data_IF_412193626677
#
_entry.id   IF_412193626677
#
_cell.length_a   1.000
_cell.length_b   1.000
_cell.length_c   1.000
_cell.angle_alpha   90.00
_cell.angle_beta   90.00
_cell.angle_gamma   90.00
#
_symmetry.space_group_name_H-M   'P 1'
#
loop_
_entity.id
_entity.type
_entity.pdbx_description
1 polymer ?
#
# COMPACT_ATOMS: atom_id res chain seq x y z
N UNK A 1 -3.82 10.15 -2.48
CA UNK A 1 -4.96 9.90 -2.71
C UNK A 1 -6.24 10.60 -2.42
N UNK A 2 -6.13 11.61 -1.81
CA UNK A 2 -7.05 12.11 -0.89
C UNK A 2 -8.50 11.89 -0.58
N UNK A 3 -8.88 10.64 -0.04
CA UNK A 3 -9.67 9.91 0.28
C UNK A 3 -10.18 10.98 0.91
N UNK A 4 -11.22 10.70 1.75
CA UNK A 4 -12.20 11.69 2.89
C UNK A 4 -12.00 11.30 4.04
N UNK A 5 -11.94 11.66 4.77
CA UNK A 5 -11.70 11.40 6.22
C UNK A 5 -12.52 10.52 6.61
N UNK A 6 -12.51 9.65 7.50
CA UNK A 6 -13.85 9.04 8.01
C UNK A 6 -14.29 7.85 7.30
N UNK A 7 -14.42 7.73 5.92
CA UNK A 7 -14.39 6.88 5.02
C UNK A 7 -13.75 5.76 5.46
N UNK A 8 -14.31 4.51 4.34
CA UNK A 8 -13.72 3.42 5.67
C UNK A 8 -13.05 2.86 4.10
N UNK A 9 -11.84 1.34 4.41
CA UNK A 9 -11.12 1.10 3.61
C UNK A 9 -11.19 -0.03 3.90
N UNK A 10 -11.40 -1.30 3.41
CA UNK A 10 -11.67 -2.35 3.23
C UNK A 10 -10.42 -3.10 3.01
N UNK A 11 -9.93 -3.83 4.52
CA UNK A 11 -8.85 -4.74 4.90
C UNK A 11 -8.71 -5.86 4.89
N UNK A 12 -8.31 -7.33 4.71
CA UNK A 12 -8.47 -8.37 5.50
C UNK A 12 -7.69 -8.49 6.98
N UNK A 13 -8.91 -9.21 7.56
CA UNK A 13 -8.31 -9.49 9.06
C UNK A 13 -7.25 -10.22 8.81
N UNK A 14 -6.93 -11.06 8.38
CA UNK A 14 -5.50 -11.38 8.34
C UNK A 14 -4.20 -10.90 7.89
N UNK A 15 -3.98 -9.79 8.61
CA UNK A 15 -2.46 -9.27 8.40
C UNK A 15 -2.10 -8.81 9.42
N UNK A 16 -0.36 -7.94 9.04
CA UNK A 16 0.08 -7.11 10.15
C UNK A 16 -0.50 -5.62 10.80
N UNK A 17 -0.07 -5.77 11.85
CA UNK A 17 -1.01 -4.55 12.31
C UNK A 17 -0.79 -3.26 11.94
N UNK A 18 0.37 -3.01 10.92
CA UNK A 18 0.60 -1.27 9.82
C UNK A 18 -0.40 -1.16 8.69
N UNK A 19 -1.26 -2.36 8.70
CA UNK A 19 -2.16 -2.14 7.48
C UNK A 19 -2.98 -1.43 8.26
N UNK A 20 -4.30 -1.65 8.97
CA UNK A 20 -4.74 -1.08 9.68
C UNK A 20 -4.55 0.31 10.65
N UNK A 21 -3.54 0.08 10.87
CA UNK A 21 -2.63 1.11 11.71
C UNK A 21 -2.48 2.59 11.00
N UNK A 22 -1.89 2.31 9.15
CA UNK A 22 -1.97 3.11 8.37
C UNK A 22 -2.78 3.95 7.93
N UNK A 23 -4.46 2.98 8.09
CA UNK A 23 -5.42 3.72 7.63
C UNK A 23 -6.02 5.04 8.60
N UNK A 24 -5.80 4.14 9.42
CA UNK A 24 -6.41 5.12 10.93
C UNK A 24 -5.43 6.17 11.39
N UNK A 25 -4.13 6.25 11.19
CA UNK A 25 -3.10 7.41 11.06
C UNK A 25 -3.57 8.30 9.80
N UNK A 26 -3.62 7.84 8.75
CA UNK A 26 -4.57 8.40 7.69
C UNK A 26 -5.91 9.39 7.89
N UNK A 27 -6.56 8.78 8.94
CA UNK A 27 -7.91 9.23 9.37
C UNK A 27 -9.11 8.20 8.46
N UNK A 28 -8.94 6.89 8.08
CA UNK A 28 -9.32 6.45 7.69
C UNK A 28 -10.03 5.38 8.78
N UNK A 29 -11.19 4.93 8.44
CA UNK A 29 -12.25 4.04 9.28
C UNK A 29 -11.89 2.43 8.46
N UNK A 30 -10.60 1.43 9.08
CA UNK A 30 -10.38 -0.18 8.67
C UNK A 30 -11.89 -0.44 8.72
N UNK A 31 -11.95 -1.42 8.12
CA UNK A 31 -13.55 -2.70 8.10
C UNK A 31 -12.76 -4.15 7.30
N UNK A 32 -12.57 -4.74 8.88
CA UNK A 32 -11.94 -5.87 8.68
C UNK A 32 -13.13 -7.21 7.44
N UNK A 33 -12.23 -7.71 6.66
CA UNK A 33 -12.82 -8.48 6.24
C UNK A 33 -12.27 -10.00 6.01
N UNK A 34 -13.11 -11.24 6.06
CA UNK A 34 -12.39 -12.44 6.23
C UNK A 34 -11.56 -12.76 4.95
N UNK A 35 -10.51 -14.17 5.48
CA UNK A 35 -9.61 -14.75 4.52
C UNK A 35 -10.34 -16.16 3.87
N UNK A 36 -9.71 -16.31 2.73
CA UNK A 36 -9.65 -17.50 2.40
C UNK A 36 -8.62 -18.48 3.09
N UNK A 37 -9.39 -19.52 4.09
CA UNK A 37 -8.36 -20.42 5.01
C UNK A 37 -7.12 -21.41 4.13
N UNK A 38 -6.99 -21.48 3.21
CA UNK A 38 -6.81 -22.14 2.13
C UNK A 38 -5.20 -21.11 1.91
N UNK A 39 -5.38 -20.23 1.14
CA UNK A 39 -4.25 -19.28 0.84
C UNK A 39 -3.69 -17.60 1.98
N UNK A 40 -4.81 -17.50 3.23
CA UNK A 40 -4.64 -16.52 3.80
C UNK A 40 -4.92 -15.03 3.34
N UNK A 41 -5.19 -14.83 2.05
CA UNK A 41 -5.80 -13.88 1.13
C UNK A 41 -7.71 -13.52 1.11
N UNK A 42 -7.68 -12.52 1.03
CA UNK A 42 -9.16 -11.93 0.85
C UNK A 42 -9.33 -12.01 -0.75
N UNK A 43 -10.93 -13.36 -0.75
CA UNK A 43 -11.04 -13.20 -1.99
C UNK A 43 -11.73 -11.68 -2.52
N UNK A 44 -12.07 -11.10 -3.76
CA UNK A 44 -12.63 -10.23 -4.72
C UNK A 44 -14.04 -10.02 -3.85
N UNK A 45 -14.77 -11.21 -4.25
CA UNK A 45 -16.12 -11.35 -3.04
C UNK A 45 -16.33 -10.71 -2.27
N UNK A 46 -15.19 -11.23 -1.31
CA UNK A 46 -15.16 -10.41 0.29
C UNK A 46 -14.78 -9.28 0.46
N UNK A 47 -14.53 -8.75 -0.41
CA UNK A 47 -13.99 -6.82 -0.62
C UNK A 47 -15.69 -6.02 -1.26
N UNK A 48 -16.58 -6.76 -2.71
CA UNK A 48 -17.12 -6.71 -2.90
C UNK A 48 -18.74 -6.19 -1.87
N UNK A 49 -18.82 -7.65 -0.83
CA UNK A 49 -19.88 -7.56 -0.09
C UNK A 49 -19.36 -6.72 0.67
N UNK A 50 -18.38 -6.11 0.90
CA UNK A 50 -18.17 -5.08 2.29
C UNK A 50 -18.52 -3.75 1.98
N UNK A 51 -18.32 -3.98 0.60
CA UNK A 51 -18.56 -2.27 0.20
C UNK A 51 -19.83 -1.51 0.47
N UNK A 52 -19.66 -0.09 1.11
CA UNK A 52 -20.66 0.53 1.42
C UNK A 52 -20.31 2.30 0.92
N UNK A 53 -21.50 2.65 0.44
CA UNK A 53 -21.94 3.91 0.28
C UNK A 53 -20.71 4.75 1.27
N UNK A 54 -20.01 4.52 1.83
CA UNK A 54 -18.83 5.45 2.90
C UNK A 54 -17.52 4.50 2.21
N UNK A 55 -17.23 3.68 1.50
CA UNK A 55 -15.66 2.97 1.40
C UNK A 55 -15.04 3.82 0.05
N UNK A 56 -14.16 4.09 0.59
CA UNK A 56 -13.17 4.95 -0.34
C UNK A 56 -12.04 4.39 -0.87
N UNK A 57 -11.81 2.73 -0.19
CA UNK A 57 -10.83 2.12 -0.76
C UNK A 57 -10.80 1.01 -0.51
N UNK A 58 -10.03 0.27 -0.99
CA UNK A 58 -9.75 -1.14 -1.47
C UNK A 58 -8.31 -1.70 -0.43
N UNK A 59 -7.84 -2.56 0.05
CA UNK A 59 -6.42 -2.78 0.43
C UNK A 59 -6.21 -3.88 1.00
N UNK A 60 -5.91 -5.10 -0.52
CA UNK A 60 -5.36 -6.45 -0.39
C UNK A 60 -3.77 -6.07 -0.19
N UNK A 61 -3.88 -7.56 0.65
CA UNK A 61 -2.85 -8.45 1.30
C UNK A 61 -2.02 -9.06 0.51
N UNK A 62 -0.57 -9.35 0.63
CA UNK A 62 -0.24 -10.11 -0.26
C UNK A 62 0.82 -10.74 0.63
N UNK A 63 0.21 -12.05 1.70
CA UNK A 63 0.40 -12.41 2.23
C UNK A 63 1.49 -13.42 2.40
N UNK A 64 2.78 -13.97 3.11
CA UNK A 64 3.66 -14.89 2.97
C UNK A 64 4.10 -15.00 1.65
N UNK A 65 4.65 -14.10 0.70
CA UNK A 65 5.04 -14.44 -0.07
C UNK A 65 3.96 -15.08 -1.51
N UNK A 66 2.80 -15.07 -0.97
CA UNK A 66 1.43 -15.13 -1.97
C UNK A 66 0.73 -13.90 -2.33
N UNK A 67 0.39 -13.98 -4.00
CA UNK A 67 -0.21 -13.04 -4.70
C UNK A 67 -1.94 -12.95 -4.12
N UNK A 68 -2.42 -12.13 -3.41
CA UNK A 68 -3.93 -12.51 -3.64
C UNK A 68 -4.62 -12.20 -5.11
N UNK A 69 -6.01 -12.29 -5.36
CA UNK A 69 -6.71 -11.94 -6.76
C UNK A 69 -5.85 -10.56 -6.92
N UNK A 70 -4.97 -10.03 -7.26
CA UNK A 70 -4.59 -8.86 -7.20
C UNK A 70 -5.44 -7.99 -8.47
N UNK A 71 -5.23 -8.55 -9.75
CA UNK A 71 -5.83 -7.69 -10.95
C UNK A 71 -7.30 -8.11 -10.91
N UNK A 72 -8.31 -8.85 -9.99
CA UNK A 72 -9.34 -9.08 -9.65
C UNK A 72 -9.99 -7.98 -9.07
N UNK A 73 -8.91 -7.82 -7.81
CA UNK A 73 -9.25 -6.96 -7.00
C UNK A 73 -9.46 -5.41 -7.38
N UNK A 74 -8.08 -5.23 -8.34
CA UNK A 74 -7.96 -3.68 -8.89
C UNK A 74 -9.10 -3.40 -9.89
N UNK A 75 -9.74 -4.50 -10.67
CA UNK A 75 -10.84 -4.39 -11.43
C UNK A 75 -11.80 -4.01 -10.65
N UNK A 76 -11.87 -4.56 -9.48
CA UNK A 76 -13.12 -4.25 -8.70
C UNK A 76 -12.95 -2.64 -7.89
N UNK A 77 -12.06 -2.44 -7.98
CA UNK A 77 -11.97 -1.20 -7.70
C UNK A 77 -12.57 0.06 -8.81
N UNK A 78 -11.29 -0.13 -9.98
CA UNK A 78 -12.12 0.52 -11.30
C UNK A 78 -13.53 0.61 -11.37
N UNK A 79 -14.45 -0.42 -11.42
CA UNK A 79 -15.65 -0.80 -11.39
C UNK A 79 -16.27 0.30 -10.71
N UNK A 80 -15.66 0.51 -9.06
CA UNK A 80 -16.58 1.22 -8.03
C UNK A 80 -16.60 2.55 -7.66
N UNK A 81 -14.87 3.01 -8.64
CA UNK A 81 -14.52 4.12 -8.65
C UNK A 81 -13.68 3.86 -6.84
N UNK A 82 -13.14 3.00 -6.08
CA UNK A 82 -12.64 2.97 -5.09
C UNK A 82 -11.20 3.15 -5.45
N UNK A 83 -10.20 3.53 -4.72
CA UNK A 83 -8.49 3.46 -4.39
C UNK A 83 -8.32 2.19 -4.42
N UNK A 84 -6.85 1.79 -4.92
CA UNK A 84 -6.80 0.59 -4.15
C UNK A 84 -5.49 0.70 -4.20
N UNK A 85 -4.93 0.09 -2.75
CA UNK A 85 -3.89 0.12 -1.98
C UNK A 85 -3.14 -1.37 -1.86
N UNK A 86 -2.53 -1.77 -3.09
CA UNK A 86 -1.69 -2.82 -2.44
C UNK A 86 -0.68 -3.19 -1.54
N UNK A 87 -1.10 -3.95 0.19
CA UNK A 87 -0.12 -4.30 0.75
C UNK A 87 0.97 -5.31 0.47
N UNK A 88 1.92 -4.86 -0.43
CA UNK A 88 2.87 -6.24 -0.89
C UNK A 88 4.10 -6.43 -0.12
N UNK A 89 4.02 -5.64 1.50
CA UNK A 89 5.57 -5.51 2.63
C UNK A 89 5.84 -7.37 2.43
N UNK A 90 5.24 -8.35 2.24
CA UNK A 90 5.71 -9.72 2.75
C UNK A 90 5.88 -9.88 0.78
N UNK A 91 6.08 -9.20 -0.31
CA UNK A 91 5.62 -10.30 -1.78
C UNK A 91 6.93 -9.53 -2.80
N UNK A 92 7.84 -9.58 -1.93
CA UNK A 92 9.17 -8.82 -2.61
C UNK A 92 9.51 -9.88 -3.82
N UNK A 93 9.34 -10.01 -5.43
CA UNK A 93 9.73 -10.69 -6.10
C UNK A 93 8.26 -11.22 -6.67
N UNK A 94 7.45 -11.76 -5.89
CA UNK A 94 5.81 -11.92 -6.11
C UNK A 94 5.18 -11.44 -7.43
N UNK A 95 4.81 -12.40 -8.21
CA UNK A 95 4.20 -11.97 -9.77
C UNK A 95 3.09 -13.07 -9.90
N UNK A 96 1.91 -12.25 -10.12
CA UNK A 96 0.73 -12.44 -10.03
C UNK A 96 0.50 -12.73 -12.09
N UNK A 97 -0.10 -13.53 -12.61
CA UNK A 97 -0.29 -13.42 -13.73
C UNK A 97 0.74 -12.70 -14.97
N UNK A 98 2.30 -13.31 -14.45
CA UNK A 98 3.27 -12.24 -14.68
C UNK A 98 3.05 -10.66 -14.39
N UNK A 99 2.21 -10.03 -13.92
CA UNK A 99 2.88 -8.71 -13.53
C UNK A 99 3.12 -8.84 -11.91
N UNK A 100 3.94 -8.40 -11.17
CA UNK A 100 4.59 -7.96 -10.06
C UNK A 100 3.22 -7.60 -9.05
N UNK A 101 3.07 -8.16 -7.62
CA UNK A 101 2.28 -7.65 -6.67
C UNK A 101 3.01 -6.64 -5.97
N UNK A 102 1.83 -5.81 -5.91
CA UNK A 102 2.17 -4.39 -5.70
C UNK A 102 2.00 -3.47 -7.02
N UNK A 103 1.72 -3.82 -7.86
CA UNK A 103 1.57 -2.92 -9.31
C UNK A 103 0.73 -2.79 -9.79
N UNK A 104 -0.71 -3.43 -9.55
CA UNK A 104 -2.23 -3.91 -9.96
C UNK A 104 -2.77 -2.56 -9.73
N UNK A 105 -3.27 -2.04 -8.33
CA UNK A 105 -3.51 -1.57 -8.10
C UNK A 105 -3.34 0.27 -7.94
N UNK A 106 -3.50 1.33 -7.62
CA UNK A 106 -3.45 2.88 -7.52
C UNK A 106 -1.68 2.94 -7.02
N UNK A 107 -1.55 2.17 -5.76
CA UNK A 107 -0.62 2.51 -5.21
C UNK A 107 -0.13 0.79 -4.47
N UNK A 108 1.34 0.38 -4.75
CA UNK A 108 1.51 -0.78 -3.72
C UNK A 108 3.03 -0.69 -3.16
N UNK A 109 3.02 -1.06 -1.81
CA UNK A 109 4.35 -1.10 -1.07
C UNK A 109 5.02 -2.41 -0.36
N UNK A 110 6.35 -2.24 -1.15
CA UNK A 110 7.41 -3.53 -0.57
C UNK A 110 7.93 -2.93 0.81
N UNK A 111 8.18 -3.85 1.57
CA UNK A 111 8.93 -3.74 2.92
C UNK A 111 9.99 -4.15 2.70
N UNK A 112 11.29 -3.19 3.42
CA UNK A 112 12.64 -4.09 3.39
C UNK A 112 12.87 -3.57 5.13
N UNK A 113 11.81 -4.07 6.28
CA UNK A 113 12.41 -4.04 7.40
C UNK A 113 13.16 -5.30 7.91
N UNK A 114 13.56 -5.15 8.73
CA UNK A 114 14.92 -6.33 9.32
C UNK A 114 14.22 -8.05 9.12
N UNK A 115 13.20 -8.07 9.26
CA UNK A 115 12.65 -9.51 9.29
C UNK A 115 12.27 -9.90 7.57
N UNK A 116 12.14 -8.84 6.95
CA UNK A 116 12.04 -9.24 5.00
C UNK A 116 13.11 -10.39 4.44
N UNK A 117 12.55 -11.08 3.48
CA UNK A 117 13.36 -11.73 2.50
C UNK A 117 14.70 -10.95 2.35
N UNK A 118 14.16 -9.42 1.73
CA UNK A 118 15.41 -8.69 1.55
C UNK A 118 15.11 -7.83 2.40
N UNK A 119 16.74 -7.40 3.23
CA UNK A 119 16.21 -6.20 3.95
C UNK A 119 17.53 -5.11 3.75
N UNK A 120 16.90 -3.90 4.35
CA UNK A 120 17.74 -2.64 4.46
C UNK A 120 17.92 -2.58 6.01
N UNK A 121 17.32 -2.95 7.09
CA UNK A 121 17.37 -2.79 8.08
C UNK A 121 16.13 -2.57 8.54
N UNK A 122 16.07 -1.24 7.89
CA UNK A 122 14.67 -0.16 7.65
C UNK A 122 14.44 0.08 6.28
N UNK A 123 13.31 0.42 5.45
CA UNK A 123 12.91 0.69 4.33
C UNK A 123 11.76 -0.27 3.33
N UNK A 124 11.55 1.22 2.84
CA UNK A 124 10.13 0.52 1.85
C UNK A 124 10.05 1.71 0.37
N UNK A 125 9.52 0.49 -0.68
CA UNK A 125 9.49 1.05 -1.96
C UNK A 125 7.55 1.30 -1.59
N UNK A 126 7.82 2.35 -2.63
CA UNK A 126 6.40 2.47 -3.01
C UNK A 126 6.03 2.75 -4.42
N UNK A 127 5.19 1.86 -4.81
CA UNK A 127 4.80 2.28 -6.17
C UNK A 127 3.52 2.89 -6.62
N UNK A 128 3.84 3.90 -7.32
CA UNK A 128 2.54 4.82 -7.83
C UNK A 128 2.47 4.34 -9.06
N UNK A 129 1.02 4.07 -9.93
CA UNK A 129 0.47 3.92 -11.16
C UNK A 129 0.93 5.24 -12.12
N UNK A 130 0.58 6.73 -11.07
CA UNK A 130 -0.18 7.67 -11.41
C UNK A 130 0.89 8.47 -11.33
N UNK A 131 2.25 8.71 -12.14
CA UNK A 131 3.31 9.95 -11.97
C UNK A 131 3.12 11.05 -11.25
N UNK A 132 1.75 11.80 -11.13
CA UNK A 132 1.33 13.23 -9.91
C UNK A 132 1.20 12.63 -9.10
N UNK A 133 0.88 11.33 -8.52
CA UNK A 133 0.73 10.88 -7.27
C UNK A 133 1.78 10.24 -6.61
N UNK A 134 3.04 9.66 -7.58
CA UNK A 134 4.24 9.47 -7.53
C UNK A 134 4.95 10.56 -6.68
N UNK A 135 5.06 11.98 -7.36
CA UNK A 135 5.66 12.72 -7.18
C UNK A 135 5.27 13.24 -5.94
N UNK A 136 3.86 12.96 -5.52
CA UNK A 136 3.21 14.08 -4.32
C UNK A 136 3.62 12.82 -3.02
N UNK A 137 3.90 11.55 -3.24
CA UNK A 137 4.75 10.72 -2.50
C UNK A 137 6.44 10.96 -1.86
N UNK A 138 6.92 11.22 -2.95
CA UNK A 138 7.75 11.79 -3.15
C UNK A 138 8.33 13.41 -2.51
N UNK A 139 7.12 14.31 -2.23
CA UNK A 139 7.20 15.26 -1.62
C UNK A 139 6.98 15.48 -0.21
N UNK A 140 5.92 13.94 0.26
CA UNK A 140 5.51 13.92 1.38
C UNK A 140 6.73 13.14 2.31
N UNK A 141 6.99 12.22 1.52
CA UNK A 141 8.69 11.53 1.78
C UNK A 141 9.73 12.49 2.31
N UNK A 142 9.79 13.51 1.58
CA UNK A 142 11.10 14.52 1.64
C UNK A 142 10.73 15.70 2.63
N UNK A 143 9.67 15.83 3.54
CA UNK A 143 9.69 16.99 4.18
C UNK A 143 8.23 18.14 3.36
N UNK A 144 7.83 18.00 2.19
CA UNK A 144 7.31 18.73 1.61
C UNK A 144 7.68 19.43 0.35
N UNK A 145 9.41 18.82 0.01
CA UNK A 145 10.42 19.85 -0.62
C UNK A 145 10.62 18.48 -1.88
N UNK A 146 10.98 19.71 -3.01
CA UNK A 146 11.12 18.66 -3.95
C UNK A 146 12.60 18.55 -4.12
N UNK A 147 13.73 19.32 -3.32
CA UNK A 147 14.93 18.52 -3.25
C UNK A 147 15.55 18.77 -1.52
N UNK A 148 16.39 18.20 -1.14
CA UNK A 148 17.25 18.34 -0.01
C UNK A 148 18.00 19.99 0.21
N UNK A 149 18.26 20.41 -1.14
CA UNK A 149 18.21 21.67 -1.13
C UNK A 149 18.27 23.02 -0.82
N UNK A 150 16.60 22.72 -0.55
CA UNK A 150 15.84 24.12 -1.01
C UNK A 150 15.08 24.02 0.60
N UNK A 151 14.90 24.81 1.00
CA UNK A 151 13.89 25.50 2.25
C UNK A 151 12.35 25.71 1.79
N UNK A 152 12.05 25.41 0.87
CA UNK A 152 10.77 25.79 0.26
C UNK A 152 10.15 24.62 0.43
N UNK A 153 8.63 24.78 1.28
CA UNK A 153 7.57 23.49 1.50
C UNK A 153 6.50 23.74 0.74
N UNK A 154 6.38 22.66 0.12
CA UNK A 154 4.93 23.47 -0.76
C UNK A 154 3.96 22.22 -0.46
N UNK A 155 3.92 21.34 0.86
CA UNK A 155 3.13 20.90 1.33
C UNK A 155 3.77 20.19 2.52
N UNK A 156 2.86 19.82 3.58
CA UNK A 156 3.30 18.96 4.59
C UNK A 156 3.56 17.93 4.37
N UNK A 157 4.32 17.87 5.37
CA UNK A 157 5.10 16.03 5.15
C UNK A 157 6.52 15.84 6.25
N UNK A 158 6.80 14.55 6.06
CA UNK A 158 7.34 13.67 6.99
C UNK A 158 8.61 13.29 6.28
N UNK A 159 10.05 13.03 7.12
CA UNK A 159 11.32 12.63 6.88
C UNK A 159 11.26 11.15 6.86
N UNK A 160 10.79 10.39 5.55
CA UNK A 160 10.42 9.25 5.25
C UNK A 160 11.74 8.78 4.51
N UNK A 161 12.95 9.53 4.56
CA UNK A 161 13.96 9.15 3.68
C UNK A 161 14.51 7.79 4.19
N UNK A 162 15.29 6.94 3.27
CA UNK A 162 16.34 6.03 3.97
C UNK A 162 17.20 6.73 3.65
N UNK A 163 18.74 6.41 4.46
CA UNK A 163 19.72 6.58 4.58
C UNK A 163 20.48 5.96 3.29
N UNK A 164 22.01 6.44 3.19
CA UNK A 164 22.81 5.89 2.33
C UNK A 164 23.10 4.64 2.86
N UNK A 165 23.41 4.47 4.30
CA UNK A 165 24.04 3.15 4.57
C UNK A 165 22.73 2.05 4.46
N UNK A 166 21.38 2.34 4.80
CA UNK A 166 20.65 1.46 4.05
C UNK A 166 20.68 1.22 2.70
N UNK A 167 20.39 2.05 1.80
CA UNK A 167 20.72 1.94 0.95
C UNK A 167 21.89 0.99 0.15
N UNK A 168 22.70 1.32 0.47
CA UNK A 168 24.28 0.49 0.35
C UNK A 168 23.94 -0.99 1.08
N UNK A 169 23.10 -1.06 1.93
CA UNK A 169 22.49 -2.42 2.76
C UNK A 169 21.89 -3.41 1.50
N UNK A 170 20.73 -2.51 0.62
CA UNK A 170 19.89 -3.04 -0.46
C UNK A 170 20.48 -3.32 -1.77
N UNK A 171 21.83 -2.73 -2.04
CA UNK A 171 22.31 -2.84 -3.20
C UNK A 171 23.27 -4.34 -3.48
#
# INVERSE_FOLDING_TARGET
LDLPRGSEIIIPGFTFMASASAAVFAGLKPVLIDVDPNTFSARPEAFERAITSRTSALMPVHIYGQAANAAEIAQLGRRRGLAVIEDAAQACGVRYRGQHAGTFGDVGVISFFADKSITMGEGAVVMARDPALARRISLIRNQGRESSGTFVHEMLGMNFRVTDLQCALGN
#
